data_IF_892185281730
#
_entry.id   IF_892185281730
#
_cell.length_a   1.000
_cell.length_b   1.000
_cell.length_c   1.000
_cell.angle_alpha   90.00
_cell.angle_beta   90.00
_cell.angle_gamma   90.00
#
_symmetry.space_group_name_H-M   'P 1'
#
loop_
_entity.id
_entity.type
_entity.pdbx_description
1 polymer ?
#
# COMPACT_ATOMS: atom_id res chain seq x y z
N UNK A 1 -15.22 -3.03 12.05
CA UNK A 1 -15.52 -4.55 13.11
C UNK A 1 -15.46 -3.95 13.87
N UNK A 2 -15.15 -2.41 14.48
CA UNK A 2 -15.16 -1.84 16.06
C UNK A 2 -17.11 -1.45 16.40
N UNK A 3 -18.28 -1.50 15.79
CA UNK A 3 -19.34 -0.93 15.71
C UNK A 3 -20.48 -2.37 15.39
N UNK A 4 -19.80 -3.60 15.11
CA UNK A 4 -20.88 -4.96 15.01
C UNK A 4 -21.80 -4.59 14.33
N UNK A 5 -21.79 -4.16 13.27
CA UNK A 5 -23.27 -4.06 11.87
C UNK A 5 -23.31 -5.05 10.86
N UNK A 6 -23.72 -5.59 11.02
CA UNK A 6 -23.38 -6.52 10.20
C UNK A 6 -23.77 -6.15 8.52
N UNK A 7 -24.87 -6.11 8.52
CA UNK A 7 -25.44 -5.69 6.91
C UNK A 7 -24.32 -4.60 5.83
N UNK A 8 -23.57 -4.40 6.77
CA UNK A 8 -22.31 -3.49 5.84
C UNK A 8 -21.32 -4.25 5.50
N UNK A 9 -20.94 -5.49 5.66
CA UNK A 9 -20.28 -6.44 5.17
C UNK A 9 -19.68 -6.65 3.82
N UNK A 10 -20.60 -6.18 3.04
CA UNK A 10 -20.95 -6.12 1.75
C UNK A 10 -20.65 -5.11 0.76
N UNK A 11 -21.02 -4.10 1.50
CA UNK A 11 -20.46 -2.58 1.20
C UNK A 11 -19.05 -2.40 1.37
N UNK A 12 -18.35 -2.92 2.85
CA UNK A 12 -16.93 -2.71 3.43
C UNK A 12 -16.57 -3.52 2.20
N UNK A 13 -16.49 -4.26 1.72
CA UNK A 13 -15.91 -4.99 0.92
C UNK A 13 -15.63 -4.50 -0.63
N UNK A 14 -16.32 -4.18 -1.55
CA UNK A 14 -16.52 -3.24 -2.06
C UNK A 14 -15.82 -1.84 -2.04
N UNK A 15 -16.29 -0.97 -0.59
CA UNK A 15 -15.71 -0.32 -0.72
C UNK A 15 -13.94 0.46 0.21
N UNK A 16 -13.44 -1.52 0.33
CA UNK A 16 -12.19 -1.65 0.65
C UNK A 16 -11.34 -1.77 -1.15
N UNK A 17 -12.02 -2.97 -1.73
CA UNK A 17 -11.75 -2.57 -2.93
C UNK A 17 -11.16 -1.32 -3.65
N UNK A 18 -12.32 -0.11 -3.26
CA UNK A 18 -12.30 1.21 -4.32
C UNK A 18 -11.24 1.61 -3.84
N UNK A 19 -10.78 1.66 -2.23
CA UNK A 19 -9.35 2.36 -1.97
C UNK A 19 -8.18 1.79 -2.13
N UNK A 20 -8.53 0.98 -2.38
CA UNK A 20 -6.68 -0.05 -3.16
C UNK A 20 -6.42 0.72 -4.56
N UNK A 21 -7.58 1.11 -5.45
CA UNK A 21 -7.29 1.21 -6.65
C UNK A 21 -7.12 3.16 -6.51
N UNK A 22 -7.80 3.84 -5.26
CA UNK A 22 -7.84 5.18 -5.24
C UNK A 22 -6.16 5.20 -4.69
N UNK A 23 -5.82 4.30 -3.67
CA UNK A 23 -4.79 4.74 -3.20
C UNK A 23 -3.38 4.48 -4.03
N UNK A 24 -3.24 3.47 -5.16
CA UNK A 24 -2.15 2.60 -5.97
C UNK A 24 -2.38 4.44 -6.96
N UNK A 25 -3.56 4.69 -7.54
CA UNK A 25 -3.94 6.13 -8.06
C UNK A 25 -2.92 6.91 -7.99
N UNK A 26 -3.03 7.41 -6.57
CA UNK A 26 -2.58 8.34 -5.65
C UNK A 26 -1.11 8.31 -5.07
N UNK A 27 -0.69 7.05 -5.11
CA UNK A 27 1.12 6.60 -4.81
C UNK A 27 1.61 7.13 -6.48
N UNK A 28 0.90 6.83 -7.47
CA UNK A 28 1.69 7.09 -9.28
C UNK A 28 1.24 8.91 -8.88
N UNK A 29 0.52 8.93 -8.66
CA UNK A 29 0.27 10.64 -9.06
C UNK A 29 1.64 11.47 -8.17
N UNK A 30 1.37 11.33 -7.57
CA UNK A 30 2.89 12.05 -6.07
C UNK A 30 3.89 11.61 -6.73
N UNK A 31 4.42 10.29 -7.26
CA UNK A 31 5.57 9.69 -7.83
C UNK A 31 5.91 10.22 -9.17
N UNK A 32 4.98 11.08 -10.00
CA UNK A 32 5.08 11.44 -11.38
C UNK A 32 5.06 13.26 -11.05
N UNK A 33 4.67 13.77 -9.52
CA UNK A 33 4.80 15.12 -9.63
C UNK A 33 6.35 15.77 -9.31
N UNK A 34 7.28 14.25 -9.20
CA UNK A 34 8.60 15.23 -8.74
C UNK A 34 9.36 15.01 -9.66
N UNK A 35 9.74 16.33 -10.02
CA UNK A 35 10.67 16.75 -11.60
C UNK A 35 11.90 16.24 -11.88
N UNK A 36 12.51 14.87 -10.69
CA UNK A 36 13.46 13.99 -10.87
C UNK A 36 13.57 13.23 -10.44
N UNK A 37 12.12 12.23 -10.66
CA UNK A 37 12.06 10.67 -9.84
C UNK A 37 13.14 9.80 -9.66
N UNK A 38 14.41 10.26 -10.56
CA UNK A 38 15.32 9.13 -10.11
C UNK A 38 16.33 9.64 -8.76
N UNK A 39 15.92 10.79 -8.45
CA UNK A 39 16.23 11.17 -7.42
C UNK A 39 15.71 10.88 -5.72
N UNK A 40 14.07 10.57 -6.04
CA UNK A 40 13.26 10.05 -4.99
C UNK A 40 13.87 9.52 -3.69
N UNK A 41 14.63 8.41 -4.22
CA UNK A 41 15.87 7.61 -3.03
C UNK A 41 16.72 8.33 -2.42
N UNK A 42 17.02 9.82 -2.35
CA UNK A 42 17.74 10.38 -1.63
C UNK A 42 16.61 11.36 -0.66
N UNK A 43 15.34 11.05 -0.44
CA UNK A 43 14.63 10.67 0.57
C UNK A 43 14.42 10.29 1.66
N UNK A 44 15.20 8.82 1.40
CA UNK A 44 15.18 7.64 2.19
C UNK A 44 16.30 7.90 3.35
N UNK A 45 16.25 7.55 4.43
CA UNK A 45 17.25 7.94 5.44
C UNK A 45 17.93 6.39 5.42
N UNK A 46 18.96 6.05 4.97
CA UNK A 46 19.92 4.95 4.07
C UNK A 46 21.00 5.50 4.69
N UNK A 47 22.31 4.99 5.06
CA UNK A 47 23.80 5.18 5.12
C UNK A 47 24.20 5.19 3.93
N UNK A 48 25.12 6.41 3.38
CA UNK A 48 25.27 6.38 2.02
C UNK A 48 27.18 6.42 2.45
N UNK A 49 27.80 5.90 1.00
CA UNK A 49 29.59 6.27 1.01
C UNK A 49 29.44 8.12 1.28
N UNK A 50 29.13 9.04 1.10
CA UNK A 50 29.11 10.58 1.71
C UNK A 50 28.60 10.79 3.14
N UNK A 51 27.98 10.13 3.53
CA UNK A 51 27.28 9.76 5.03
C UNK A 51 26.27 11.34 4.88
N UNK A 52 25.35 11.62 3.84
CA UNK A 52 24.48 12.78 3.89
C UNK A 52 23.63 12.17 4.37
N UNK A 53 22.83 12.91 5.20
CA UNK A 53 21.35 12.55 5.75
C UNK A 53 20.17 13.41 4.94
N UNK A 54 19.32 13.09 5.10
CA UNK A 54 17.68 13.69 4.49
C UNK A 54 18.09 15.12 5.76
N UNK A 55 16.98 16.10 5.33
CA UNK A 55 17.01 17.38 6.50
C UNK A 55 15.23 17.15 7.07
N UNK A 56 15.36 16.26 8.66
CA UNK A 56 14.48 15.98 9.20
C UNK A 56 13.40 17.35 9.49
N UNK A 57 14.06 18.58 9.40
CA UNK A 57 13.17 19.57 9.94
C UNK A 57 12.32 20.28 8.83
N UNK A 58 12.46 19.18 7.26
CA UNK A 58 11.65 19.98 6.03
C UNK A 58 10.24 19.70 6.32
N UNK A 59 9.20 20.02 6.47
CA UNK A 59 7.90 19.59 5.71
C UNK A 59 7.54 18.50 4.91
N UNK A 60 8.53 18.41 3.59
CA UNK A 60 8.16 17.79 2.45
C UNK A 60 8.86 16.50 2.85
N UNK A 61 9.95 16.47 4.10
CA UNK A 61 10.29 14.80 4.34
C UNK A 61 9.39 14.30 5.18
N UNK A 62 8.82 14.92 5.91
CA UNK A 62 7.63 14.84 7.03
C UNK A 62 6.34 13.84 5.71
N UNK A 63 5.84 14.43 5.09
CA UNK A 63 5.02 14.24 3.74
C UNK A 63 5.28 12.70 3.58
N UNK A 64 6.83 12.49 2.76
CA UNK A 64 7.08 11.78 2.23
C UNK A 64 7.33 10.49 3.23
N UNK A 65 7.44 10.51 4.85
CA UNK A 65 7.19 9.48 5.52
C UNK A 65 5.86 9.03 6.25
N UNK A 66 5.33 10.02 6.01
CA UNK A 66 3.77 9.85 6.26
C UNK A 66 2.85 8.82 5.20
N UNK A 67 3.32 9.57 3.96
CA UNK A 67 2.70 8.94 2.46
C UNK A 67 3.25 7.73 3.02
N UNK A 68 4.63 7.12 3.02
CA UNK A 68 5.30 6.07 2.66
C UNK A 68 4.62 4.94 3.75
N UNK A 69 5.00 5.56 5.06
CA UNK A 69 4.14 4.94 5.99
C UNK A 69 2.46 4.33 5.74
N UNK A 70 1.79 5.43 5.76
CA UNK A 70 0.43 5.20 5.13
C UNK A 70 0.02 4.61 4.06
N UNK A 71 0.90 4.27 2.63
CA UNK A 71 1.07 3.46 1.69
C UNK A 71 1.49 2.01 2.40
N UNK A 72 1.99 1.83 2.92
CA UNK A 72 2.72 0.07 3.37
C UNK A 72 1.78 -0.31 4.67
N UNK A 73 1.34 0.52 5.95
CA UNK A 73 0.19 0.16 6.43
C UNK A 73 -1.13 -0.43 5.67
N UNK A 74 -1.88 0.60 4.78
CA UNK A 74 -2.72 0.41 3.84
C UNK A 74 -2.77 -1.11 3.10
N UNK A 75 -1.78 -0.85 2.55
CA UNK A 75 -1.03 -2.00 1.52
C UNK A 75 -1.51 -3.50 2.27
N UNK A 76 -1.09 -3.53 3.31
CA UNK A 76 -0.79 -4.27 4.60
C UNK A 76 -2.51 -5.18 5.20
N UNK A 77 -3.09 -3.81 5.27
CA UNK A 77 -4.43 -4.02 5.95
C UNK A 77 -5.30 -4.66 5.01
N UNK A 78 -5.09 -4.47 3.87
CA UNK A 78 -5.61 -4.73 2.75
C UNK A 78 -5.60 -6.51 1.90
N UNK A 79 -4.18 -6.53 2.54
CA UNK A 79 -4.03 -7.91 1.90
C UNK A 79 -4.32 -8.65 3.18
N UNK A 80 -4.31 -8.52 4.28
CA UNK A 80 -4.60 -8.97 5.28
C UNK A 80 -6.43 -9.31 5.24
N UNK A 81 -7.01 -8.93 4.74
CA UNK A 81 -8.56 -8.62 4.48
C UNK A 81 -8.74 -9.55 3.29
N UNK A 82 -7.91 -9.52 2.28
CA UNK A 82 -7.89 -10.76 1.35
C UNK A 82 -7.63 -11.77 1.05
N UNK A 83 -6.85 -12.16 2.25
CA UNK A 83 -6.17 -13.62 2.53
C UNK A 83 -7.29 -14.65 2.49
N UNK A 84 -8.33 -14.42 3.42
CA UNK A 84 -9.37 -15.77 3.17
C UNK A 84 -10.10 -16.19 2.08
N UNK A 85 -10.09 -14.82 1.18
CA UNK A 85 -10.54 -15.36 -0.57
C UNK A 85 -10.02 -15.26 -1.19
N UNK A 86 -8.20 -15.04 -0.92
CA UNK A 86 -7.29 -15.63 -1.50
C UNK A 86 -7.54 -17.68 -1.43
N UNK A 87 -7.25 -17.65 0.09
CA UNK A 87 -7.76 -19.16 0.48
C UNK A 87 -8.99 -19.37 -0.07
N UNK A 88 -10.14 -19.48 -0.22
CA UNK A 88 -11.02 -19.31 -0.36
C UNK A 88 -11.32 -20.06 -2.46
N UNK A 89 -10.73 -19.17 -3.00
CA UNK A 89 -9.96 -19.37 -4.16
C UNK A 89 -9.00 -20.47 -4.65
N UNK A 90 -7.93 -20.17 -3.60
CA UNK A 90 -7.18 -21.48 -3.90
C UNK A 90 -7.80 -23.08 -3.55
N UNK A 91 -8.94 -23.00 -3.46
CA UNK A 91 -9.81 -24.58 -2.60
C UNK A 91 -10.51 -24.77 -3.92
N UNK A 92 -11.05 -23.89 -4.82
CA UNK A 92 -12.07 -23.84 -5.93
C UNK A 92 -11.25 -23.76 -6.95
N UNK A 93 -10.04 -23.70 -7.00
CA UNK A 93 -9.35 -23.70 -8.55
C UNK A 93 -8.18 -25.29 -8.55
N UNK A 94 -8.59 -25.62 -10.00
CA UNK A 94 -7.87 -27.13 -10.08
C UNK A 94 -7.03 -26.43 -11.47
N UNK A 95 -5.45 -27.11 -11.57
CA UNK A 95 -4.68 -27.00 -12.51
C UNK A 95 -3.69 -25.35 -12.63
N UNK A 96 -3.35 -25.19 -13.19
CA UNK A 96 -2.19 -23.72 -13.75
C UNK A 96 -2.26 -22.93 -12.39
N UNK A 97 -3.57 -22.06 -12.53
CA UNK A 97 -4.15 -21.61 -11.35
C UNK A 97 -4.33 -21.93 -9.99
N UNK A 98 -4.15 -22.99 -9.45
CA UNK A 98 -4.02 -23.29 -8.28
C UNK A 98 -2.50 -23.21 -7.64
N UNK A 99 -1.70 -23.29 -9.06
CA UNK A 99 -0.25 -23.34 -8.87
C UNK A 99 0.41 -22.03 -8.08
N UNK A 100 -0.84 -20.85 -8.44
CA UNK A 100 -0.67 -19.59 -8.22
C UNK A 100 -0.96 -18.88 -6.75
N UNK A 101 -2.16 -19.77 -6.63
CA UNK A 101 -2.78 -19.99 -4.88
C UNK A 101 -2.43 -20.64 -3.93
N UNK A 102 -1.17 -21.62 -4.36
CA UNK A 102 -1.10 -22.01 -3.19
C UNK A 102 0.38 -21.74 -2.67
#
# INVERSE_FOLDING_TARGET
>A
RVLKVEWRRPISRAAETVTIFALGAAGLSIFMHLGRLWKAYWMLPYPNQRQLWPNFRSPLMWDFMAILTYLTGSLLFVYLGLLPDLAMARDHTRGWRHRFYS
#
